data_IF_564484446167
#
_entry.id   IF_564484446167
#
_cell.length_a   1.000
_cell.length_b   1.000
_cell.length_c   1.000
_cell.angle_alpha   90.00
_cell.angle_beta   90.00
_cell.angle_gamma   90.00
#
_symmetry.space_group_name_H-M   'P 1'
#
loop_
_entity.id
_entity.type
_entity.pdbx_description
1 polymer ?
#
# COMPACT_ATOMS: atom_id res chain seq x y z
N UNK A 1 -17.40 -0.10 -11.22
CA UNK A 1 -17.62 -0.39 -9.65
C UNK A 1 -16.63 -1.41 -8.86
N UNK A 2 -17.15 -2.50 -10.07
CA UNK A 2 -16.05 -3.76 -9.63
C UNK A 2 -14.67 -4.10 -9.90
N UNK A 3 -14.18 -2.77 -9.97
CA UNK A 3 -12.43 -2.88 -10.36
C UNK A 3 -11.47 -2.55 -9.05
N UNK A 4 -11.88 -2.14 -8.45
CA UNK A 4 -11.19 -2.12 -7.16
C UNK A 4 -10.90 -2.70 -6.38
N UNK A 5 -11.58 -3.79 -6.02
CA UNK A 5 -12.09 -5.09 -5.55
C UNK A 5 -11.70 -6.01 -4.78
N UNK A 6 -10.54 -6.46 -5.76
CA UNK A 6 -9.81 -7.79 -5.48
C UNK A 6 -8.32 -7.36 -5.11
N UNK A 7 -7.64 -8.28 -3.81
CA UNK A 7 -6.36 -8.23 -3.89
C UNK A 7 -5.75 -7.46 -2.79
N UNK A 8 -6.40 -6.82 -1.76
CA UNK A 8 -5.41 -5.99 -0.27
C UNK A 8 -5.71 -6.91 0.41
N UNK A 9 -4.47 -7.45 0.84
CA UNK A 9 -4.30 -8.11 2.20
C UNK A 9 -4.49 -7.98 3.40
N UNK A 10 -5.59 -8.60 4.01
CA UNK A 10 -5.62 -8.40 5.13
C UNK A 10 -3.85 -8.12 6.32
N UNK A 11 -3.68 -7.30 6.93
CA UNK A 11 -2.89 -7.00 7.51
C UNK A 11 -3.13 -6.13 8.55
N UNK A 12 -2.46 -6.33 10.43
CA UNK A 12 -2.43 -6.22 11.21
C UNK A 12 -1.25 -5.27 11.51
N UNK A 13 -0.84 -4.89 12.29
CA UNK A 13 0.14 -3.94 13.16
C UNK A 13 1.21 -5.08 13.07
N UNK A 14 0.75 -6.66 13.85
CA UNK A 14 1.76 -6.97 14.00
C UNK A 14 2.84 -7.57 13.30
N UNK A 15 1.81 -8.02 11.67
CA UNK A 15 2.80 -8.79 10.69
C UNK A 15 3.64 -7.80 9.60
N UNK A 16 3.30 -6.26 10.12
CA UNK A 16 4.68 -5.06 9.53
C UNK A 16 5.52 -5.31 10.83
N UNK A 17 5.38 -5.68 11.87
CA UNK A 17 6.92 -5.58 12.60
C UNK A 17 7.39 -7.09 12.40
N UNK A 18 6.46 -7.88 12.08
CA UNK A 18 7.39 -8.95 11.99
C UNK A 18 7.89 -8.74 10.26
N UNK A 19 7.52 -8.57 9.52
CA UNK A 19 8.28 -8.15 8.29
C UNK A 19 9.01 -7.11 8.30
N UNK A 20 8.98 -6.06 9.15
CA UNK A 20 10.56 -5.14 9.20
C UNK A 20 11.69 -5.80 10.12
N UNK A 21 11.32 -6.63 11.02
CA UNK A 21 12.10 -7.45 11.99
C UNK A 21 12.44 -8.35 10.83
N UNK A 22 11.93 -9.52 10.09
CA UNK A 22 12.97 -10.10 9.17
C UNK A 22 13.42 -9.31 8.72
N UNK A 23 13.41 -8.44 8.31
CA UNK A 23 14.51 -7.32 7.15
C UNK A 23 15.67 -6.80 7.71
N UNK A 24 15.49 -6.81 9.04
CA UNK A 24 16.37 -6.29 10.27
C UNK A 24 16.49 -4.87 10.21
N UNK A 25 15.30 -3.97 10.06
CA UNK A 25 14.54 -2.66 10.00
C UNK A 25 13.90 -2.67 11.31
N UNK A 26 13.60 -1.27 11.56
CA UNK A 26 12.96 -0.42 12.67
C UNK A 26 11.96 0.36 12.25
N UNK A 27 11.13 0.58 12.15
CA UNK A 27 10.15 2.23 11.89
C UNK A 27 10.95 2.92 12.61
N UNK A 28 10.91 4.08 11.88
CA UNK A 28 11.23 5.04 12.76
C UNK A 28 10.02 6.75 12.67
N UNK A 29 9.75 7.05 13.45
CA UNK A 29 9.04 8.19 13.66
C UNK A 29 9.95 9.24 13.05
N UNK A 30 11.06 9.36 13.00
CA UNK A 30 11.92 10.70 12.77
C UNK A 30 12.20 10.93 11.04
N UNK A 31 11.66 9.72 10.61
CA UNK A 31 11.80 9.06 9.07
C UNK A 31 10.22 9.85 8.88
N UNK A 32 9.24 10.14 9.63
CA UNK A 32 8.01 10.12 9.08
C UNK A 32 7.29 8.99 8.62
N UNK A 33 7.62 8.06 9.19
CA UNK A 33 7.03 6.38 8.72
C UNK A 33 6.19 6.36 9.15
N UNK A 34 4.64 6.60 8.64
CA UNK A 34 3.56 5.90 8.88
C UNK A 34 2.99 4.51 8.58
N UNK A 35 2.32 3.83 8.38
CA UNK A 35 1.55 2.70 7.47
C UNK A 35 0.17 2.69 7.64
N UNK A 36 -0.13 2.52 6.30
CA UNK A 36 -1.53 2.68 5.78
C UNK A 36 -2.14 0.95 5.73
N UNK A 37 -3.26 0.55 7.10
CA UNK A 37 -3.48 -0.49 7.09
C UNK A 37 -4.56 -1.34 6.88
N UNK A 38 -5.74 0.52 7.07
CA UNK A 38 -6.84 0.36 6.69
C UNK A 38 -7.22 -0.13 5.01
N UNK A 39 -8.09 -1.35 5.11
CA UNK A 39 -8.42 -1.37 3.93
C UNK A 39 -9.16 -0.36 2.91
N UNK A 40 -10.40 -0.36 3.80
CA UNK A 40 -11.37 0.69 3.31
C UNK A 40 -10.87 2.06 2.85
N UNK A 41 -9.71 2.82 3.59
CA UNK A 41 -9.10 3.85 2.80
C UNK A 41 -7.95 3.67 2.18
N UNK A 42 -7.69 2.70 1.66
CA UNK A 42 -6.88 1.78 0.99
C UNK A 42 -7.59 1.63 -0.50
N UNK A 43 -8.46 0.89 -0.72
CA UNK A 43 -9.83 1.18 -1.51
C UNK A 43 -10.02 2.42 -2.29
N UNK A 44 -10.40 3.41 -1.14
CA UNK A 44 -11.18 4.60 -1.12
C UNK A 44 -9.92 5.69 -2.11
N UNK A 45 -8.69 5.37 -1.07
CA UNK A 45 -7.33 6.69 -2.59
C UNK A 45 -7.08 5.65 -3.79
N UNK A 46 -7.21 4.45 -4.08
CA UNK A 46 -6.66 3.89 -4.90
C UNK A 46 -7.84 4.03 -6.41
N UNK A 47 -9.20 4.05 -5.87
CA UNK A 47 -10.65 4.15 -6.62
C UNK A 47 -10.60 6.38 -7.03
N UNK A 48 -9.87 7.18 -5.62
CA UNK A 48 -9.76 8.10 -6.53
C UNK A 48 -8.80 8.52 -7.05
N UNK A 49 -7.73 7.91 -7.19
CA UNK A 49 -6.35 7.88 -8.19
C UNK A 49 -6.73 7.74 -9.58
N UNK A 50 -8.32 6.93 -9.95
CA UNK A 50 -8.49 6.85 -10.85
C UNK A 50 -7.50 6.20 -12.13
N UNK A 51 -6.38 5.27 -11.64
CA UNK A 51 -5.14 4.84 -12.50
C UNK A 51 -5.41 3.67 -13.33
N UNK A 52 -5.33 3.33 -14.42
CA UNK A 52 -5.67 2.59 -15.61
C UNK A 52 -3.93 1.98 -16.44
N UNK A 53 -4.29 0.87 -16.74
CA UNK A 53 -3.23 -0.02 -17.65
C UNK A 53 -2.04 1.06 -18.21
N UNK A 54 -2.73 2.29 -18.79
CA UNK A 54 -1.43 3.05 -19.48
C UNK A 54 -0.82 3.86 -18.75
N UNK A 55 -1.16 3.97 -17.83
CA UNK A 55 -0.72 4.73 -16.90
C UNK A 55 0.62 4.88 -16.34
N UNK A 56 1.72 5.73 -16.17
CA UNK A 56 2.72 5.40 -15.55
C UNK A 56 2.79 5.98 -14.18
N UNK A 57 2.60 5.26 -12.81
CA UNK A 57 2.54 5.79 -11.67
C UNK A 57 3.42 5.94 -10.97
N UNK A 58 4.27 6.84 -10.30
CA UNK A 58 4.98 7.22 -9.51
C UNK A 58 4.46 7.85 -7.90
N UNK A 59 4.86 6.95 -6.89
CA UNK A 59 4.29 6.89 -5.31
C UNK A 59 5.50 6.75 -4.69
N UNK A 60 4.99 8.17 -3.68
CA UNK A 60 6.35 8.64 -2.68
C UNK A 60 5.81 7.84 -1.56
N UNK A 61 6.72 7.29 -1.32
CA UNK A 61 7.47 6.65 0.57
C UNK A 61 6.31 5.45 0.63
N UNK A 62 6.46 4.72 -0.44
CA UNK A 62 5.39 3.34 -0.44
C UNK A 62 5.66 2.57 0.61
N UNK A 63 7.15 2.55 1.26
CA UNK A 63 6.53 2.16 3.51
C UNK A 63 6.57 0.69 2.80
N UNK A 64 5.64 -0.17 3.27
CA UNK A 64 6.07 -1.78 3.04
C UNK A 64 4.99 -1.96 1.98
N UNK A 65 4.84 -0.90 1.27
CA UNK A 65 4.08 -1.23 -0.42
C UNK A 65 2.60 -1.71 -0.87
N UNK A 66 1.85 -1.62 0.41
CA UNK A 66 0.59 -2.01 0.02
C UNK A 66 0.32 -1.49 -0.96
N UNK A 67 0.38 0.32 -0.91
CA UNK A 67 -0.56 0.56 -1.87
C UNK A 67 -0.53 0.57 -3.03
N UNK A 68 1.42 0.51 -3.24
CA UNK A 68 2.27 -0.09 -4.47
C UNK A 68 1.85 -0.99 -5.28
N UNK A 69 0.99 -2.22 -4.12
CA UNK A 69 0.70 -3.54 -4.93
C UNK A 69 -0.39 -3.58 -5.32
N UNK A 70 -1.35 -2.49 -5.22
CA UNK A 70 -2.84 -2.55 -5.80
C UNK A 70 -2.45 -1.76 -6.67
N UNK A 71 -2.12 -0.63 -7.09
CA UNK A 71 -1.67 0.68 -7.67
C UNK A 71 -0.85 -0.63 -8.54
N UNK A 72 0.07 -1.30 -8.75
CA UNK A 72 0.28 -2.01 -10.06
C UNK A 72 -0.28 -3.28 -10.51
N UNK A 73 -1.33 -3.47 -9.77
CA UNK A 73 -2.01 -4.44 -10.43
C UNK A 73 -3.20 -3.31 -11.03
N UNK A 74 -3.32 -2.33 -11.30
CA UNK A 74 -4.24 -0.82 -12.02
C UNK A 74 -3.58 -0.91 -13.24
N UNK A 75 -2.28 -0.22 -13.22
CA UNK A 75 -1.48 -0.33 -13.68
C UNK A 75 -0.46 -0.84 -14.96
N UNK A 76 -1.31 -1.86 -14.81
CA UNK A 76 -0.91 -3.39 -16.42
C UNK A 76 -1.48 -3.23 -16.95
#
# INVERSE_FOLDING_TARGET
MCKYLCGVPAMEASDIKAILKSLGLKPSRRKGQSFLLNESVLRREVAYAHVGSKDTVLEVGGGIGLLTKILAQHAR
#
